data_IF_906993021863
#
_entry.id   IF_906993021863
#
_cell.length_a   1.000
_cell.length_b   1.000
_cell.length_c   1.000
_cell.angle_alpha   90.00
_cell.angle_beta   90.00
_cell.angle_gamma   90.00
#
_symmetry.space_group_name_H-M   'P 1'
#
loop_
_entity.id
_entity.type
_entity.pdbx_description
1 polymer ?
#
# COMPACT_ATOMS: atom_id res chain seq x y z
N UNK A 1 -7.72 -1.98 -38.55
CA UNK A 1 -7.43 -0.62 -37.15
C UNK A 1 -5.62 -0.50 -36.74
N UNK A 2 -5.96 0.76 -37.08
CA UNK A 2 -4.16 1.19 -36.45
C UNK A 2 -4.14 1.75 -34.84
N UNK A 3 -3.48 0.54 -34.41
CA UNK A 3 -3.81 0.62 -33.22
C UNK A 3 -2.04 1.49 -32.59
N UNK A 4 -2.10 2.47 -31.50
CA UNK A 4 -0.87 3.27 -31.21
C UNK A 4 -0.36 3.24 -29.93
N UNK A 5 -1.26 2.46 -29.23
CA UNK A 5 -1.00 1.79 -27.70
C UNK A 5 -1.76 0.68 -27.35
N UNK A 6 -0.97 -0.05 -27.12
CA UNK A 6 -1.36 -1.70 -26.21
C UNK A 6 -0.91 -0.85 -24.78
N UNK A 7 -2.30 -1.48 -23.91
CA UNK A 7 -2.21 -1.28 -22.71
C UNK A 7 -2.38 -3.10 -22.14
N UNK A 8 -1.81 -3.12 -21.06
CA UNK A 8 -1.65 -5.14 -20.51
C UNK A 8 -1.33 -4.60 -19.30
N UNK A 9 -2.15 -5.91 -18.19
CA UNK A 9 -1.82 -5.81 -17.10
C UNK A 9 -1.65 -7.46 -16.49
N UNK A 10 -0.41 -7.37 -15.85
CA UNK A 10 -0.30 -8.41 -15.03
C UNK A 10 0.12 -8.70 -14.03
N UNK A 11 -0.99 -9.70 -13.59
CA UNK A 11 -1.44 -9.71 -12.04
C UNK A 11 -1.02 -10.64 -10.77
N UNK A 12 0.07 -11.63 -12.39
CA UNK A 12 0.47 -13.34 -11.54
C UNK A 12 1.43 -12.74 -10.44
N UNK A 13 2.33 -11.71 -10.47
CA UNK A 13 3.71 -11.76 -9.58
C UNK A 13 2.93 -11.38 -8.26
N UNK A 14 2.09 -10.22 -8.52
CA UNK A 14 1.43 -9.31 -7.44
C UNK A 14 0.73 -10.64 -6.57
N UNK A 15 -0.50 -10.55 -7.03
CA UNK A 15 -1.32 -11.50 -6.12
C UNK A 15 -0.39 -13.04 -5.89
N UNK A 16 0.62 -13.53 -6.36
CA UNK A 16 1.52 -14.46 -5.57
C UNK A 16 2.09 -14.22 -4.54
N UNK A 17 2.98 -13.03 -4.85
CA UNK A 17 3.91 -12.66 -3.89
C UNK A 17 3.29 -11.94 -2.87
N UNK A 18 2.36 -11.49 -2.92
CA UNK A 18 1.39 -10.86 -1.59
C UNK A 18 1.04 -12.15 -0.53
N UNK A 19 1.12 -13.31 -1.20
CA UNK A 19 0.70 -14.51 -0.58
C UNK A 19 1.93 -14.98 -0.28
N UNK A 20 3.24 -14.99 -0.43
CA UNK A 20 4.25 -16.25 -0.17
C UNK A 20 5.49 -15.19 0.23
N UNK A 21 5.80 -14.15 -0.06
CA UNK A 21 6.56 -12.75 0.75
C UNK A 21 6.67 -13.23 1.94
N UNK A 22 6.09 -13.59 3.02
CA UNK A 22 5.96 -13.03 4.34
C UNK A 22 7.06 -14.49 4.72
N UNK A 23 6.62 -15.61 3.81
CA UNK A 23 7.61 -16.80 3.74
C UNK A 23 9.20 -16.71 3.50
N UNK A 24 9.71 -15.84 2.96
CA UNK A 24 11.27 -15.61 2.69
C UNK A 24 11.88 -15.54 3.91
N UNK A 25 10.90 -15.06 5.07
CA UNK A 25 11.82 -14.83 6.39
C UNK A 25 11.87 -15.71 7.04
N UNK A 26 13.27 -15.67 7.78
CA UNK A 26 13.95 -16.88 8.50
C UNK A 26 13.22 -16.51 9.96
N UNK A 27 12.55 -15.95 10.81
CA UNK A 27 12.13 -15.17 11.96
C UNK A 27 10.57 -15.90 11.53
N UNK A 28 9.77 -16.62 10.86
CA UNK A 28 8.40 -16.78 10.99
C UNK A 28 8.76 -18.39 10.94
N UNK A 29 6.76 -18.46 11.99
CA UNK A 29 6.97 -20.20 11.86
C UNK A 29 6.63 -21.12 11.29
N UNK A 30 6.23 -20.15 9.70
CA UNK A 30 5.96 -20.90 8.89
C UNK A 30 6.74 -21.14 7.53
N UNK A 31 7.52 -20.27 7.71
CA UNK A 31 8.58 -21.06 6.23
C UNK A 31 8.75 -21.75 5.62
N UNK A 32 8.74 -21.47 4.05
CA UNK A 32 9.33 -22.25 3.04
C UNK A 32 10.80 -22.55 3.31
N UNK A 33 11.19 -23.82 2.95
CA UNK A 33 12.51 -24.22 2.60
C UNK A 33 13.06 -22.85 1.31
N UNK A 34 14.27 -22.34 1.66
CA UNK A 34 14.23 -21.33 0.66
C UNK A 34 14.91 -21.62 -0.84
N UNK A 35 14.85 -22.91 -0.80
CA UNK A 35 14.74 -23.97 -2.45
C UNK A 35 13.81 -23.99 -3.12
N UNK A 36 12.37 -24.25 -2.10
CA UNK A 36 11.33 -23.54 -2.54
C UNK A 36 10.32 -22.66 -2.61
N UNK A 37 11.38 -21.58 -2.19
CA UNK A 37 10.71 -20.39 -2.35
C UNK A 37 11.06 -19.73 -3.54
N UNK A 38 12.57 -19.90 -3.68
CA UNK A 38 13.32 -19.72 -4.55
C UNK A 38 12.94 -20.44 -6.18
N UNK A 39 12.39 -21.57 -6.14
CA UNK A 39 11.99 -22.32 -7.20
C UNK A 39 10.75 -22.05 -7.79
N UNK A 40 9.68 -21.57 -6.98
CA UNK A 40 8.29 -20.99 -6.98
C UNK A 40 8.12 -19.60 -7.28
N UNK A 41 9.28 -18.41 -6.62
CA UNK A 41 9.50 -17.28 -7.58
C UNK A 41 9.74 -17.53 -8.91
N UNK A 42 10.94 -18.26 -9.12
CA UNK A 42 11.92 -18.71 -10.72
C UNK A 42 10.25 -18.61 -11.56
N UNK A 43 9.31 -19.72 -11.13
CA UNK A 43 8.22 -19.56 -12.06
C UNK A 43 7.25 -18.66 -12.26
N UNK A 44 6.96 -18.37 -11.49
CA UNK A 44 6.24 -16.78 -11.25
C UNK A 44 7.15 -16.06 -12.40
N UNK A 45 7.90 -15.62 -12.36
CA UNK A 45 8.91 -15.01 -13.31
C UNK A 45 9.13 -15.19 -14.19
N UNK A 46 9.30 -16.49 -14.91
CA UNK A 46 9.28 -17.03 -16.27
C UNK A 46 8.23 -17.58 -16.78
N UNK A 47 6.45 -17.53 -16.10
CA UNK A 47 5.69 -17.00 -16.89
C UNK A 47 5.11 -15.60 -17.23
N UNK A 48 5.54 -15.09 -15.94
CA UNK A 48 5.38 -13.45 -16.76
C UNK A 48 6.43 -13.22 -17.97
N UNK A 49 7.34 -13.38 -17.74
CA UNK A 49 8.77 -13.14 -18.95
C UNK A 49 7.97 -13.70 -20.28
N UNK A 50 7.69 -14.97 -20.46
CA UNK A 50 7.24 -15.42 -21.72
C UNK A 50 6.31 -14.69 -22.52
N UNK A 51 5.23 -13.95 -21.25
CA UNK A 51 4.55 -13.13 -21.26
C UNK A 51 4.71 -12.11 -22.19
N UNK A 52 5.35 -11.36 -21.68
CA UNK A 52 6.38 -9.93 -22.09
C UNK A 52 7.04 -10.67 -23.47
N UNK A 53 7.87 -11.80 -23.38
CA UNK A 53 8.49 -12.16 -24.59
C UNK A 53 6.93 -11.68 -26.24
N UNK A 54 5.82 -12.10 -25.88
CA UNK A 54 5.14 -11.65 -26.78
C UNK A 54 4.89 -10.98 -27.30
N UNK A 55 5.66 -9.80 -27.10
CA UNK A 55 5.57 -8.47 -27.66
C UNK A 55 6.93 -7.79 -27.73
N UNK A 56 7.43 -8.57 -27.62
CA UNK A 56 9.15 -8.04 -27.99
C UNK A 56 9.41 -8.00 -29.59
N UNK A 57 8.57 -8.82 -30.02
CA UNK A 57 8.65 -8.36 -31.67
C UNK A 57 8.08 -7.11 -32.02
N UNK A 58 7.42 -6.15 -31.52
CA UNK A 58 6.89 -4.87 -31.89
C UNK A 58 7.91 -4.14 -31.97
N UNK A 59 9.14 -4.03 -30.70
CA UNK A 59 10.54 -3.56 -31.27
C UNK A 59 11.18 -3.15 -32.41
N UNK A 60 10.53 -3.97 -33.24
CA UNK A 60 11.50 -4.14 -34.52
C UNK A 60 10.93 -3.36 -35.49
N UNK A 61 9.06 -3.21 -35.03
CA UNK A 61 8.43 -2.55 -35.57
C UNK A 61 8.27 -1.06 -35.27
N UNK A 62 9.04 -0.70 -34.08
CA UNK A 62 9.65 0.86 -34.12
C UNK A 62 8.80 1.02 -33.03
N UNK A 63 8.45 -0.06 -32.09
CA UNK A 63 7.23 0.08 -30.81
C UNK A 63 8.35 0.80 -29.63
N UNK A 64 7.73 1.53 -28.62
CA UNK A 64 8.40 1.55 -27.43
C UNK A 64 7.71 0.42 -26.62
N UNK A 65 8.56 -0.42 -25.73
CA UNK A 65 7.82 -1.20 -24.71
C UNK A 65 8.63 -0.55 -23.40
N UNK A 66 6.90 -0.83 -22.42
CA UNK A 66 7.43 -0.14 -21.14
C UNK A 66 6.77 -1.17 -20.49
N UNK A 67 7.67 -1.27 -18.87
CA UNK A 67 7.29 -2.37 -18.27
C UNK A 67 7.38 -1.61 -16.73
N UNK A 68 6.29 -1.40 -15.80
CA UNK A 68 6.48 -0.79 -14.26
C UNK A 68 5.15 -1.66 -14.29
N UNK A 69 5.92 -1.45 -12.74
CA UNK A 69 4.99 -2.24 -11.37
C UNK A 69 4.38 -0.59 -10.55
N UNK A 70 3.40 -0.77 -9.74
CA UNK A 70 3.31 0.04 -8.91
C UNK A 70 3.59 0.13 -7.59
N UNK A 71 4.03 -1.19 -7.26
CA UNK A 71 4.95 -1.39 -6.02
C UNK A 71 5.91 -2.47 -5.91
N UNK A 72 6.81 -3.07 -5.28
CA UNK A 72 7.42 -4.63 -4.91
C UNK A 72 7.27 -4.99 -4.06
N UNK A 73 7.60 -5.76 -3.08
CA UNK A 73 6.96 -6.73 -2.02
C UNK A 73 7.85 -6.17 -0.58
N UNK A 74 7.45 -6.55 0.34
CA UNK A 74 8.35 -6.30 1.65
C UNK A 74 8.05 -7.86 2.56
N UNK A 75 8.90 -8.22 2.86
CA UNK A 75 8.83 -9.29 3.85
C UNK A 75 8.41 -8.53 5.20
N UNK A 76 7.15 -8.96 6.06
CA UNK A 76 7.50 -8.39 7.36
C UNK A 76 8.45 -9.62 8.07
N UNK A 77 8.96 -8.81 9.35
CA UNK A 77 9.87 -9.57 10.43
C UNK A 77 9.12 -10.26 11.15
N UNK A 78 7.87 -10.26 11.45
CA UNK A 78 7.15 -10.51 12.23
C UNK A 78 5.59 -10.72 12.02
N UNK A 79 4.13 -11.71 12.61
CA UNK A 79 3.16 -10.89 12.36
C UNK A 79 3.15 -9.90 13.44
N UNK A 80 2.17 -9.19 12.73
CA UNK A 80 1.62 -7.76 13.99
C UNK A 80 0.50 -7.54 13.83
N UNK A 81 -0.36 -6.82 14.78
CA UNK A 81 -1.12 -6.76 14.56
C UNK A 81 -1.64 -5.03 13.41
N UNK A 82 -2.43 -5.26 12.51
CA UNK A 82 -3.44 -4.17 11.59
C UNK A 82 -3.85 -3.12 12.44
N UNK A 83 -3.79 -1.81 11.50
CA UNK A 83 -4.49 -0.61 11.90
C UNK A 83 -5.51 -0.67 10.89
N UNK A 84 -5.82 -0.96 9.86
CA UNK A 84 -6.86 -1.01 8.91
C UNK A 84 -6.86 -2.37 8.27
N UNK A 85 -8.11 -2.49 7.44
CA UNK A 85 -8.14 -3.29 6.16
C UNK A 85 -9.20 -2.99 5.52
N UNK A 86 -9.68 -3.76 4.53
CA UNK A 86 -10.35 -3.49 3.70
C UNK A 86 -11.58 -3.26 3.83
N UNK A 87 -12.32 -3.80 4.91
CA UNK A 87 -13.57 -3.98 5.67
C UNK A 87 -13.92 -3.23 6.45
N UNK A 88 -13.00 -3.14 7.32
CA UNK A 88 -12.75 -1.87 8.21
C UNK A 88 -12.56 -2.77 9.55
N UNK A 89 -12.65 -4.12 9.96
CA UNK A 89 -12.89 -4.61 10.90
C UNK A 89 -11.97 -5.52 11.28
N UNK A 90 -10.68 -5.84 10.69
CA UNK A 90 -9.24 -6.25 10.99
C UNK A 90 -8.60 -5.23 11.61
N UNK A 91 -8.70 -4.39 12.63
CA UNK A 91 -8.43 -3.41 13.25
C UNK A 91 -8.20 -3.21 14.67
N UNK A 92 -6.63 -4.77 15.21
CA UNK A 92 -6.63 -4.62 16.50
C UNK A 92 -6.21 -3.50 17.14
N UNK A 93 -5.09 -2.59 16.07
CA UNK A 93 -4.63 -2.04 16.93
C UNK A 93 -6.09 -0.46 17.41
N UNK A 94 -6.68 -0.42 16.27
CA UNK A 94 -7.63 0.81 16.93
C UNK A 94 -8.35 0.47 18.01
N UNK A 95 -8.58 -1.21 17.58
CA UNK A 95 -9.52 -1.25 19.10
C UNK A 95 -8.57 -1.59 20.37
N UNK A 96 -7.53 -1.93 20.41
CA UNK A 96 -6.66 -1.98 21.92
C UNK A 96 -6.04 -0.26 22.17
N UNK A 97 -6.34 0.40 20.98
CA UNK A 97 -6.14 2.43 21.11
C UNK A 97 -7.65 2.87 21.88
N UNK A 98 -9.03 1.53 21.63
CA UNK A 98 -9.82 2.54 22.23
C UNK A 98 -10.76 3.35 21.24
N UNK A 99 -10.37 3.47 19.87
CA UNK A 99 -10.85 3.76 18.85
C UNK A 99 -12.29 3.57 18.47
N UNK A 100 -11.55 1.86 18.09
CA UNK A 100 -12.72 1.44 17.29
C UNK A 100 -13.44 0.27 18.15
N UNK A 101 -14.77 0.09 18.22
CA UNK A 101 -15.31 -0.97 18.77
C UNK A 101 -15.76 -1.85 18.11
N UNK A 102 -16.12 -3.14 18.43
CA UNK A 102 -17.15 -4.11 17.66
C UNK A 102 -18.38 -4.63 18.46
N UNK A 103 -19.32 -5.30 17.98
CA UNK A 103 -20.43 -5.32 18.28
C UNK A 103 -20.12 -6.86 19.14
N UNK A 104 -20.55 -7.41 19.44
CA UNK A 104 -20.53 -8.65 20.53
C UNK A 104 -22.18 -9.24 20.41
N UNK A 105 -21.96 -10.66 20.64
CA UNK A 105 -23.30 -11.57 20.15
C UNK A 105 -23.93 -11.70 21.89
N UNK A 106 -25.09 -12.05 21.99
CA UNK A 106 -25.36 -12.73 23.41
C UNK A 106 -24.81 -13.42 24.13
N UNK A 107 -23.70 -13.98 23.76
CA UNK A 107 -22.53 -14.74 24.69
C UNK A 107 -21.57 -13.87 24.84
N UNK A 108 -21.26 -12.80 24.09
CA UNK A 108 -20.26 -11.98 24.38
C UNK A 108 -18.95 -12.14 23.21
N UNK A 109 -19.39 -12.53 22.33
CA UNK A 109 -18.07 -13.18 21.52
C UNK A 109 -18.07 -11.83 20.10
N UNK A 110 -17.12 -11.29 19.74
CA UNK A 110 -16.84 -10.35 19.18
C UNK A 110 -17.75 -10.70 17.78
N UNK A 111 -18.28 -9.93 17.05
CA UNK A 111 -18.88 -10.05 15.26
C UNK A 111 -17.91 -8.60 14.57
N UNK A 112 -18.08 -9.29 13.52
CA UNK A 112 -17.57 -8.41 12.06
C UNK A 112 -18.10 -7.26 12.06
N UNK A 113 -18.78 -6.39 13.54
CA UNK A 113 -19.50 -5.26 13.18
C UNK A 113 -19.17 -4.40 13.79
N UNK A 114 -19.00 -3.10 13.45
CA UNK A 114 -18.51 -2.07 13.68
C UNK A 114 -19.94 -1.73 14.83
N UNK A 115 -19.60 -1.02 16.21
CA UNK A 115 -20.42 -0.80 17.39
C UNK A 115 -20.07 0.82 17.19
N UNK A 116 -21.08 1.83 16.00
CA UNK A 116 -20.68 3.04 15.82
C UNK A 116 -21.04 3.93 16.54
N UNK A 117 -21.86 3.50 18.28
CA UNK A 117 -21.90 4.29 19.36
C UNK A 117 -21.35 4.07 20.16
N UNK A 118 -20.17 3.60 19.77
CA UNK A 118 -18.64 3.36 20.88
C UNK A 118 -17.49 3.41 19.99
N UNK A 119 -17.25 4.00 18.68
CA UNK A 119 -16.74 4.11 17.64
C UNK A 119 -16.20 5.72 17.59
N UNK A 120 -15.16 6.02 18.27
CA UNK A 120 -14.29 7.53 17.70
C UNK A 120 -14.29 7.64 16.28
N UNK A 121 -13.59 6.55 15.62
CA UNK A 121 -12.52 6.90 14.51
C UNK A 121 -12.55 5.21 13.83
N UNK A 122 -12.23 5.14 12.34
CA UNK A 122 -12.05 4.45 12.32
C UNK A 122 -10.98 4.17 11.24
N UNK A 123 -10.06 3.02 10.81
CA UNK A 123 -9.05 3.32 9.41
C UNK A 123 -9.54 2.10 8.48
N UNK A 124 -9.53 2.77 7.18
CA UNK A 124 -9.64 2.15 6.38
C UNK A 124 -8.45 1.72 5.70
N UNK A 125 -8.68 0.63 4.44
CA UNK A 125 -7.53 0.29 3.87
C UNK A 125 -6.68 1.66 3.17
N UNK A 126 -5.52 1.61 2.74
CA UNK A 126 -4.58 2.65 2.19
C UNK A 126 -4.43 3.93 3.01
N UNK A 127 -4.17 3.38 4.30
CA UNK A 127 -3.77 4.38 5.65
C UNK A 127 -4.46 5.73 5.99
N UNK A 128 -5.84 5.30 5.35
CA UNK A 128 -6.65 7.02 6.29
C UNK A 128 -7.45 6.15 7.12
N UNK A 129 -7.79 7.38 8.20
CA UNK A 129 -8.68 7.36 9.08
C UNK A 129 -9.33 8.25 9.27
N UNK A 130 -10.59 8.08 9.75
CA UNK A 130 -11.91 8.86 9.60
C UNK A 130 -12.55 8.92 10.90
N UNK A 131 -12.97 9.82 11.89
CA UNK A 131 -13.16 10.47 12.41
C UNK A 131 -15.02 10.39 12.39
N UNK A 132 -15.70 9.56 13.27
CA UNK A 132 -16.88 9.07 13.43
C UNK A 132 -17.86 10.79 13.92
N UNK A 133 -17.64 11.43 13.27
CA UNK A 133 -17.96 13.28 13.39
C UNK A 133 -19.51 13.40 12.64
N UNK A 134 -20.61 14.01 13.85
CA UNK A 134 -21.62 14.06 13.67
C UNK A 134 -21.87 15.16 12.15
N UNK A 135 -22.67 15.43 11.64
CA UNK A 135 -23.24 15.83 10.44
C UNK A 135 -22.70 15.13 9.14
N UNK A 136 -21.64 14.57 9.35
CA UNK A 136 -20.59 13.72 8.57
C UNK A 136 -21.27 12.58 8.41
N UNK A 137 -21.90 11.74 9.29
CA UNK A 137 -22.07 10.22 9.15
C UNK A 137 -23.56 10.33 10.04
N UNK A 138 -24.21 9.69 10.25
CA UNK A 138 -25.88 9.50 10.61
C UNK A 138 -25.38 8.79 11.71
N UNK A 139 -24.80 8.07 12.10
CA UNK A 139 -23.93 7.08 13.81
C UNK A 139 -22.99 8.30 14.10
N UNK A 140 -22.28 9.61 13.52
CA UNK A 140 -21.58 10.43 14.04
C UNK A 140 -21.45 10.40 15.85
N UNK A 141 -20.50 10.46 16.51
CA UNK A 141 -20.83 10.71 18.06
C UNK A 141 -19.82 11.74 18.76
N UNK A 142 -18.67 12.23 17.56
CA UNK A 142 -17.52 13.38 17.95
C UNK A 142 -18.48 14.78 17.74
N UNK A 143 -18.23 15.67 17.91
CA UNK A 143 -18.77 17.10 17.77
C UNK A 143 -17.90 17.86 16.44
N UNK A 144 -18.43 18.18 15.68
CA UNK A 144 -17.35 19.05 14.56
C UNK A 144 -16.06 20.46 15.33
N UNK A 145 -16.64 20.49 16.34
CA UNK A 145 -15.98 21.69 17.14
C UNK A 145 -14.75 21.04 17.41
N UNK A 146 -14.72 19.80 17.93
CA UNK A 146 -13.83 18.76 18.31
C UNK A 146 -13.08 18.15 18.11
N UNK A 147 -12.57 18.12 16.35
CA UNK A 147 -12.46 17.26 15.51
C UNK A 147 -10.93 17.71 15.78
N UNK A 148 -10.72 18.33 15.82
CA UNK A 148 -9.05 18.90 15.66
C UNK A 148 -7.98 18.73 16.96
N UNK A 149 -8.86 18.10 18.11
CA UNK A 149 -8.48 17.63 19.53
C UNK A 149 -8.32 16.33 19.67
N UNK A 150 -9.49 15.80 18.86
CA UNK A 150 -9.25 14.18 18.75
C UNK A 150 -8.58 13.56 17.30
N UNK A 151 -8.14 14.85 16.71
CA UNK A 151 -7.03 14.03 15.48
C UNK A 151 -5.77 14.10 16.75
N UNK A 152 -5.31 15.20 17.19
CA UNK A 152 -4.24 15.73 18.21
C UNK A 152 -4.52 14.03 18.59
N UNK A 153 -5.02 13.81 19.38
CA UNK A 153 -5.29 12.51 20.40
C UNK A 153 -4.88 11.01 19.91
N UNK A 154 -5.99 11.61 18.26
CA UNK A 154 -5.69 9.84 17.63
C UNK A 154 -4.33 9.49 17.67
N UNK A 155 -3.38 10.86 17.00
CA UNK A 155 -2.08 11.11 16.57
C UNK A 155 -0.91 10.36 17.81
N UNK A 156 -1.33 10.97 18.78
CA UNK A 156 -0.54 10.90 19.81
C UNK A 156 -0.85 9.38 20.17
N UNK A 157 -1.99 8.99 20.89
CA UNK A 157 -2.40 7.26 20.49
C UNK A 157 -1.35 6.07 19.86
N UNK A 158 -1.41 6.98 18.20
CA UNK A 158 -0.70 6.02 17.30
C UNK A 158 0.93 6.25 18.02
N UNK A 159 1.17 7.02 17.67
CA UNK A 159 2.72 7.38 17.82
C UNK A 159 3.26 6.60 19.31
N UNK A 160 2.61 6.61 20.50
CA UNK A 160 2.79 6.10 21.82
C UNK A 160 2.53 3.88 21.41
N UNK A 161 1.89 3.92 20.47
CA UNK A 161 1.45 2.24 20.62
C UNK A 161 2.96 1.72 19.67
N UNK A 162 3.19 0.33 20.60
CA UNK A 162 4.54 -0.61 20.52
C UNK A 162 4.17 -1.54 20.13
N UNK A 163 4.36 -2.45 19.50
CA UNK A 163 4.36 -3.66 18.95
C UNK A 163 5.22 -3.93 20.12
N UNK A 164 4.30 -5.44 20.85
CA UNK A 164 4.35 -6.36 21.65
C UNK A 164 5.97 -7.16 21.94
N UNK A 165 6.32 -7.24 20.53
CA UNK A 165 7.44 -8.14 20.43
C UNK A 165 8.44 -7.41 20.76
N UNK A 166 8.41 -6.44 19.68
CA UNK A 166 9.92 -5.39 19.23
C UNK A 166 10.26 -4.58 20.58
N UNK A 167 8.72 -4.00 20.52
CA UNK A 167 8.46 -2.84 21.81
C UNK A 167 8.93 -1.65 20.75
N UNK A 168 9.27 -1.98 19.39
CA UNK A 168 9.27 -0.32 18.63
C UNK A 168 8.25 0.22 17.92
N UNK A 169 8.01 1.63 18.05
CA UNK A 169 6.64 2.10 17.16
C UNK A 169 6.54 1.12 16.12
N UNK A 170 4.80 0.96 16.17
CA UNK A 170 4.42 0.55 14.49
C UNK A 170 4.49 1.69 13.57
N UNK A 171 3.85 2.63 14.00
CA UNK A 171 4.05 4.12 12.86
C UNK A 171 5.51 5.23 12.97
N UNK A 172 5.71 5.77 11.66
CA UNK A 172 6.88 5.93 11.50
C UNK A 172 6.21 7.45 11.46
N UNK A 173 4.75 7.98 10.79
CA UNK A 173 4.39 9.24 10.41
C UNK A 173 2.79 9.37 10.73
N UNK A 174 2.10 10.39 11.19
CA UNK A 174 1.25 10.58 10.95
C UNK A 174 0.50 11.71 10.43
N UNK A 175 -0.07 12.32 9.45
CA UNK A 175 -0.49 13.41 9.62
C UNK A 175 -2.25 13.98 9.39
N UNK A 176 -2.19 14.93 9.43
CA UNK A 176 -3.70 15.63 9.29
C UNK A 176 -4.26 15.65 7.94
N UNK A 177 -5.50 15.60 7.45
CA UNK A 177 -6.10 15.83 6.22
C UNK A 177 -5.40 17.08 5.52
N UNK A 178 -4.94 18.19 6.35
CA UNK A 178 -4.48 19.14 5.34
C UNK A 178 -3.27 19.54 5.88
N UNK A 179 -2.41 18.62 6.37
CA UNK A 179 -0.99 18.64 6.30
C UNK A 179 -0.42 17.98 5.31
N UNK A 180 -1.21 16.73 5.21
CA UNK A 180 -0.69 15.86 3.68
C UNK A 180 -0.77 16.38 2.19
N UNK A 181 -1.00 17.61 2.26
CA UNK A 181 -1.25 17.97 0.83
C UNK A 181 0.58 18.11 -0.34
N UNK A 182 1.43 17.85 0.97
CA UNK A 182 3.00 18.13 0.03
C UNK A 182 2.84 16.48 -0.88
N UNK A 183 2.49 15.51 0.02
CA UNK A 183 2.31 14.14 -0.05
C UNK A 183 0.94 14.05 -1.54
N UNK A 184 0.25 15.10 -2.00
CA UNK A 184 -0.96 14.55 -2.39
C UNK A 184 -2.45 13.62 -1.99
N UNK A 185 -2.08 13.60 -1.08
CA UNK A 185 -2.70 12.33 0.22
C UNK A 185 -3.34 13.40 0.81
N UNK A 186 -4.41 14.70 0.24
CA UNK A 186 -5.43 15.51 0.83
C UNK A 186 -6.97 15.58 0.26
N UNK A 187 -7.70 16.22 0.80
CA UNK A 187 -9.17 16.42 0.05
C UNK A 187 -10.20 15.47 0.72
N UNK A 188 -11.15 16.07 0.35
CA UNK A 188 -12.68 15.35 0.79
C UNK A 188 -12.82 13.90 0.99
N UNK A 189 -12.49 13.41 -0.03
CA UNK A 189 -12.33 11.61 -0.06
C UNK A 189 -11.09 11.18 0.88
N UNK A 190 -10.07 12.25 1.35
CA UNK A 190 -9.52 11.67 2.44
C UNK A 190 -9.65 11.24 3.79
N UNK A 191 -9.45 10.42 4.10
CA UNK A 191 -9.42 10.32 5.75
C UNK A 191 -8.99 11.58 6.69
N UNK A 192 -9.30 11.74 7.77
CA UNK A 192 -8.77 12.85 8.47
C UNK A 192 -7.38 13.04 9.49
N UNK A 193 -7.37 11.75 8.95
CA UNK A 193 -5.77 11.51 9.47
C UNK A 193 -5.13 10.63 8.47
N UNK A 194 -3.83 10.45 7.84
CA UNK A 194 -3.03 9.87 7.17
C UNK A 194 -2.25 9.16 7.82
N UNK A 195 -1.25 7.75 8.29
CA UNK A 195 -0.86 7.48 8.15
C UNK A 195 0.15 6.34 7.81
N UNK A 196 1.25 6.56 8.11
CA UNK A 196 2.78 5.57 7.43
C UNK A 196 3.49 4.49 8.47
N UNK A 197 3.55 3.45 8.37
CA UNK A 197 4.03 2.31 9.07
C UNK A 197 5.85 2.69 9.49
N UNK A 198 6.04 2.32 10.15
CA UNK A 198 7.74 2.67 10.45
C UNK A 198 8.44 1.07 9.60
N UNK A 199 9.48 1.41 9.32
CA UNK A 199 9.88 0.06 8.74
C UNK A 199 10.12 -1.14 9.51
N UNK A 200 9.87 -2.62 8.69
CA UNK A 200 9.55 -3.81 9.02
C UNK A 200 8.05 -4.33 9.56
N UNK A 201 7.26 -2.67 9.66
CA UNK A 201 5.81 -2.84 9.78
C UNK A 201 4.87 -2.81 8.32
N UNK A 202 5.51 -3.23 7.50
CA UNK A 202 4.47 -3.37 6.02
C UNK A 202 4.09 -4.70 6.10
N UNK A 203 3.33 -4.74 5.40
CA UNK A 203 1.94 -5.61 5.42
C UNK A 203 1.40 -6.07 4.37
N UNK A 204 0.49 -5.27 3.64
CA UNK A 204 0.57 -4.95 2.47
C UNK A 204 0.12 -3.41 2.10
N UNK A 205 0.05 -3.33 0.37
CA UNK A 205 -0.49 -2.03 0.09
C UNK A 205 -1.86 -2.01 0.37
N UNK A 206 -2.59 -2.59 0.90
CA UNK A 206 -3.76 -2.68 1.16
C UNK A 206 -4.07 -2.03 2.54
N UNK A 207 -3.32 -2.45 3.29
CA UNK A 207 -3.46 -2.05 4.84
C UNK A 207 -2.65 -0.86 5.59
N UNK A 208 -1.64 -0.73 4.59
CA UNK A 208 -0.10 0.58 5.22
C UNK A 208 0.29 0.91 4.16
N UNK A 209 0.19 2.14 3.49
CA UNK A 209 1.76 2.90 3.33
C UNK A 209 2.71 2.03 4.48
N UNK A 210 4.08 2.54 4.03
CA UNK A 210 5.03 1.68 4.78
C UNK A 210 6.53 2.77 4.47
N UNK A 211 7.34 2.14 5.12
CA UNK A 211 8.74 2.32 4.46
C UNK A 211 9.20 1.82 3.21
N UNK A 212 10.45 2.05 2.65
CA UNK A 212 10.40 1.29 1.55
C UNK A 212 11.08 0.08 1.70
N UNK A 213 11.65 -0.22 3.49
CA UNK A 213 12.33 -1.67 3.04
C UNK A 213 11.52 -2.32 3.89
N UNK A 214 11.80 -3.35 4.23
CA UNK A 214 11.26 -5.06 4.93
C UNK A 214 12.48 -6.09 5.52
N UNK A 215 11.99 -7.18 6.11
CA UNK A 215 13.21 -8.08 6.26
C UNK A 215 13.74 -8.86 4.87
N UNK A 216 14.82 -9.42 5.01
CA UNK A 216 15.07 -10.15 3.93
C UNK A 216 15.61 -9.18 2.73
N UNK A 217 15.89 -8.23 2.99
CA UNK A 217 16.69 -7.19 1.73
C UNK A 217 15.43 -7.19 0.99
N UNK A 218 13.76 -7.01 1.62
CA UNK A 218 13.05 -6.47 0.50
C UNK A 218 12.47 -5.07 0.84
N UNK A 219 11.92 -4.68 -0.54
CA UNK A 219 11.76 -2.54 -0.59
C UNK A 219 10.30 -3.24 -1.57
N UNK A 220 9.77 -2.09 -0.89
CA UNK A 220 8.16 -1.66 -2.24
C UNK A 220 8.91 -0.71 -3.29
N UNK A 221 10.53 -0.53 -3.38
CA UNK A 221 10.38 0.25 -4.58
C UNK A 221 10.32 -0.24 -6.24
N UNK A 222 9.60 -0.30 -6.90
CA UNK A 222 9.31 -1.09 -8.10
C UNK A 222 10.09 -0.62 -9.29
N UNK A 223 10.32 -1.95 -10.12
CA UNK A 223 11.04 -1.87 -11.56
C UNK A 223 10.39 -1.03 -12.30
N UNK A 224 11.20 -0.60 -13.08
CA UNK A 224 11.01 0.85 -14.67
C UNK A 224 11.90 -0.17 -15.50
N UNK A 225 11.31 -0.53 -16.78
CA UNK A 225 11.89 -0.88 -17.49
C UNK A 225 11.61 -0.69 -18.91
N UNK A 226 12.60 0.01 -19.64
CA UNK A 226 12.13 0.68 -21.19
C UNK A 226 13.03 0.05 -22.47
N UNK A 227 12.62 -0.05 -23.41
CA UNK A 227 13.08 -0.78 -24.81
C UNK A 227 12.41 -0.04 -26.10
N UNK A 228 13.26 0.32 -27.10
CA UNK A 228 12.52 0.69 -28.38
C UNK A 228 12.85 2.14 -28.52
N UNK A 229 11.78 2.39 -29.88
CA UNK A 229 11.98 3.83 -30.30
C UNK A 229 11.80 4.79 -28.90
N UNK A 230 13.18 6.30 -29.25
CA UNK A 230 12.76 7.31 -27.95
C UNK A 230 13.48 6.82 -26.83
N UNK A 231 13.78 5.70 -26.51
CA UNK A 231 14.69 5.02 -25.97
C UNK A 231 15.46 5.18 -25.76
N UNK A 232 17.15 5.42 -24.44
CA UNK A 232 18.37 5.15 -24.74
C UNK A 232 18.81 3.43 -24.43
N UNK A 233 20.10 3.00 -25.10
CA UNK A 233 20.32 1.67 -25.13
C UNK A 233 21.37 1.61 -23.89
N UNK A 234 21.17 0.46 -23.08
CA UNK A 234 22.24 0.34 -22.06
C UNK A 234 22.05 1.33 -21.01
N UNK A 235 20.80 1.99 -21.12
CA UNK A 235 21.23 3.13 -19.45
C UNK A 235 20.66 2.60 -18.50
N UNK A 236 21.49 2.69 -17.46
CA UNK A 236 20.76 2.03 -15.66
C UNK A 236 21.04 3.27 -15.41
N UNK A 237 20.18 3.24 -14.42
CA UNK A 237 20.17 4.51 -12.82
C UNK A 237 19.59 4.06 -11.93
N UNK A 238 20.54 4.05 -10.05
CA UNK A 238 19.68 4.07 -8.83
C UNK A 238 18.88 5.47 -8.78
N UNK A 239 18.74 5.92 -9.52
CA UNK A 239 18.02 7.49 -9.17
C UNK A 239 16.89 7.25 -9.38
N UNK A 240 15.90 7.80 -7.99
CA UNK A 240 14.86 7.60 -7.63
C UNK A 240 13.87 8.18 -8.77
N UNK A 241 13.24 7.62 -10.02
CA UNK A 241 11.55 8.12 -10.51
C UNK A 241 9.97 7.89 -9.52
N UNK A 242 9.69 8.80 -9.95
CA UNK A 242 8.37 8.88 -9.15
C UNK A 242 7.33 8.22 -10.40
N UNK A 243 6.24 7.47 -9.63
CA UNK A 243 5.22 6.82 -10.61
C UNK A 243 4.51 8.12 -11.38
N UNK A 244 4.31 8.73 -10.88
CA UNK A 244 3.46 10.12 -11.44
C UNK A 244 3.96 10.68 -12.32
N UNK A 245 5.43 10.40 -12.53
CA UNK A 245 6.18 10.67 -13.98
C UNK A 245 5.45 9.69 -15.04
N UNK A 246 5.23 8.69 -14.81
CA UNK A 246 5.19 7.71 -16.26
C UNK A 246 4.29 7.88 -17.07
N UNK A 247 2.67 8.54 -16.57
CA UNK A 247 1.99 8.64 -17.69
C UNK A 247 2.01 9.91 -18.61
N UNK A 248 3.11 11.16 -18.42
CA UNK A 248 3.17 12.14 -18.89
C UNK A 248 4.47 12.10 -19.97
N UNK A 249 5.48 10.56 -18.66
CA UNK A 249 6.63 10.51 -20.25
C UNK A 249 6.01 9.26 -21.11
N UNK A 250 5.06 8.49 -21.26
CA UNK A 250 4.17 8.07 -22.12
C UNK A 250 3.62 9.08 -23.20
N UNK A 251 2.92 9.80 -22.54
CA UNK A 251 1.95 10.78 -23.61
C UNK A 251 3.50 11.71 -24.46
N UNK A 252 4.43 12.09 -24.06
CA UNK A 252 5.85 12.74 -24.47
C UNK A 252 6.16 11.79 -25.76
N UNK A 253 6.00 10.72 -25.29
CA UNK A 253 6.69 9.46 -26.41
C UNK A 253 6.12 9.75 -27.23
N UNK A 254 4.58 9.08 -27.39
CA UNK A 254 3.59 9.40 -28.14
C UNK A 254 2.87 10.44 -29.00
N UNK A 255 3.85 11.95 -28.51
CA UNK A 255 3.59 13.03 -28.97
C UNK A 255 2.31 13.77 -28.81
N UNK A 256 1.71 13.61 -27.35
CA UNK A 256 0.74 13.88 -26.73
C UNK A 256 0.93 14.72 -25.67
N UNK A 257 0.06 15.96 -25.72
CA UNK A 257 -0.04 16.87 -25.03
C UNK A 257 -0.33 16.73 -23.60
N UNK A 258 -0.24 16.66 -22.30
CA UNK A 258 -0.71 16.02 -21.15
C UNK A 258 -1.28 17.25 -20.58
N UNK A 259 -2.55 17.70 -20.41
CA UNK A 259 -3.73 18.63 -19.56
C UNK A 259 -2.40 19.12 -18.41
N UNK A 260 -2.17 20.30 -17.92
CA UNK A 260 -1.82 20.67 -16.86
C UNK A 260 -2.80 20.50 -15.38
N UNK A 261 -2.72 19.55 -14.60
CA UNK A 261 -3.48 19.56 -13.18
C UNK A 261 -3.14 20.79 -12.33
#
# INVERSE_FOLDING_TARGET
EDVEVIFSHFHAIDLQMHMIVRYMSDKGENKLPPEEFQKFAEDIYKQTDYYVGKFIHLLDEGWTLTLMSDHAQVCPAHEFPLIGDIVGVNIRVMQELGLTALKHDENGKELKEIDWEHTYAVASRANHIYLNLKGRYDHGIIEPEDQYEWEEEIMTRLYNYKDKVTHKRIIALALRNKDAVLLGLNGPECGDIIYFNAEGYNYDHGESLGTCWGDADTSVSPIFIAAGAGVKEGFETDRVIREVDFAPTVAVLGGVRMPHQ
#
